data_IF_944692949234
#
_entry.id   IF_944692949234
#
_cell.length_a   1.000
_cell.length_b   1.000
_cell.length_c   1.000
_cell.angle_alpha   90.00
_cell.angle_beta   90.00
_cell.angle_gamma   90.00
#
_symmetry.space_group_name_H-M   'P 1'
#
loop_
_entity.id
_entity.type
_entity.pdbx_description
1 polymer ?
#
# COMPACT_ATOMS: atom_id res chain seq x y z
N UNK A 1 -16.31 -15.41 6.11
CA UNK A 1 -16.98 -15.02 4.60
C UNK A 1 -18.50 -14.61 5.03
N UNK A 2 -19.14 -15.16 5.84
CA UNK A 2 -20.51 -14.78 6.21
C UNK A 2 -20.70 -12.91 5.93
N UNK A 3 -19.97 -12.30 7.25
CA UNK A 3 -20.21 -10.65 6.91
C UNK A 3 -20.08 -10.12 5.12
N UNK A 4 -19.23 -10.58 4.50
CA UNK A 4 -18.17 -9.96 3.24
C UNK A 4 -19.75 -10.51 2.13
N UNK A 5 -20.42 -12.03 2.34
CA UNK A 5 -21.67 -12.42 1.63
C UNK A 5 -22.45 -11.26 1.32
N UNK A 6 -22.79 -10.73 3.11
CA UNK A 6 -23.81 -10.23 3.36
C UNK A 6 -24.30 -8.71 3.22
N UNK A 7 -22.68 -8.26 2.89
CA UNK A 7 -22.11 -6.65 2.77
C UNK A 7 -22.48 -6.54 1.21
N UNK A 8 -21.99 -7.92 0.39
CA UNK A 8 -22.51 -8.21 -0.80
C UNK A 8 -23.72 -8.03 -1.77
N UNK A 9 -24.79 -8.49 -0.64
CA UNK A 9 -25.70 -8.68 -0.95
C UNK A 9 -27.21 -7.39 -0.92
N UNK A 10 -25.85 -6.25 -0.24
CA UNK A 10 -26.14 -5.27 0.43
C UNK A 10 -25.69 -4.09 -0.56
N UNK A 11 -25.10 -4.17 -1.59
CA UNK A 11 -23.95 -3.70 -2.80
C UNK A 11 -22.98 -3.40 -2.93
N UNK A 12 -22.85 -3.75 -1.66
CA UNK A 12 -21.10 -3.38 -1.82
C UNK A 12 -20.18 -3.96 -2.67
N UNK A 13 -19.29 -3.40 -3.44
CA UNK A 13 -18.68 -3.72 -4.46
C UNK A 13 -17.32 -3.93 -4.03
N UNK A 14 -16.73 -2.96 -3.24
CA UNK A 14 -15.37 -3.11 -2.69
C UNK A 14 -15.00 -3.83 -1.00
N UNK A 15 -14.28 -4.53 -1.28
CA UNK A 15 -13.91 -5.44 -0.10
C UNK A 15 -12.40 -4.89 0.34
N UNK A 16 -12.32 -4.18 1.39
CA UNK A 16 -10.98 -4.13 2.38
C UNK A 16 -10.65 -4.98 3.31
N UNK A 17 -9.42 -5.65 3.01
CA UNK A 17 -9.05 -6.75 3.98
C UNK A 17 -7.74 -6.00 4.68
N UNK A 18 -8.33 -5.84 6.21
CA UNK A 18 -7.53 -5.22 6.84
C UNK A 18 -7.03 -5.89 8.42
N UNK A 19 -5.78 -6.27 8.61
CA UNK A 19 -5.36 -6.05 9.73
C UNK A 19 -4.12 -5.45 10.32
N UNK A 20 -3.15 -6.12 10.96
CA UNK A 20 -2.25 -6.01 11.31
C UNK A 20 -0.93 -6.01 10.71
N UNK A 21 -1.39 -7.97 10.29
CA UNK A 21 -0.60 -8.14 9.57
C UNK A 21 -1.63 -9.41 8.01
N UNK A 22 -1.98 -8.62 7.68
CA UNK A 22 -3.38 -9.67 6.77
C UNK A 22 -2.83 -10.56 6.56
N UNK A 23 -1.44 -10.50 5.87
CA UNK A 23 -0.99 -12.00 5.15
C UNK A 23 -0.85 -13.09 6.40
N UNK A 24 -0.74 -12.94 7.52
CA UNK A 24 -0.49 -13.66 8.65
C UNK A 24 -2.25 -14.87 8.89
N UNK A 25 -3.40 -14.44 8.05
CA UNK A 25 -4.37 -14.78 8.10
C UNK A 25 -4.81 -16.48 8.29
N UNK A 26 -4.99 -17.02 9.88
CA UNK A 26 -4.82 -18.04 10.22
C UNK A 26 -4.03 -19.21 10.75
N UNK A 27 -3.32 -18.60 11.43
CA UNK A 27 -1.88 -18.79 11.69
C UNK A 27 -1.82 -18.97 13.18
N UNK A 28 -2.73 -18.37 13.67
CA UNK A 28 -3.30 -18.42 15.49
C UNK A 28 -4.32 -19.63 15.33
N UNK A 29 -5.66 -19.38 14.10
CA UNK A 29 -6.54 -20.71 14.34
C UNK A 29 -6.16 -21.69 14.01
N UNK A 30 -5.44 -22.06 12.80
CA UNK A 30 -5.40 -23.07 12.35
C UNK A 30 -3.70 -23.76 12.51
N UNK A 31 -3.32 -23.19 12.97
CA UNK A 31 -1.53 -23.44 12.92
C UNK A 31 -0.67 -23.27 11.77
N UNK A 32 -1.20 -22.60 11.00
CA UNK A 32 -1.03 -22.60 9.17
C UNK A 32 -1.56 -21.12 8.65
N UNK A 33 -0.68 -20.64 7.79
CA UNK A 33 -1.10 -19.87 6.84
C UNK A 33 -2.88 -20.18 6.13
N UNK A 34 -3.66 -19.34 6.11
CA UNK A 34 -4.58 -19.77 5.20
C UNK A 34 -4.94 -18.40 4.33
N UNK A 35 -3.93 -17.35 4.28
CA UNK A 35 -4.38 -16.22 3.45
C UNK A 35 -5.16 -16.44 1.85
N UNK A 36 -4.13 -16.76 1.53
CA UNK A 36 -4.50 -17.60 -0.03
C UNK A 36 -5.89 -18.33 -0.09
N UNK A 37 -5.82 -19.34 0.99
CA UNK A 37 -7.46 -20.34 0.98
C UNK A 37 -8.82 -18.98 0.80
N UNK A 38 -8.52 -17.97 1.91
CA UNK A 38 -9.42 -17.22 2.39
C UNK A 38 -9.69 -16.55 0.60
N UNK A 39 -8.91 -16.20 0.42
CA UNK A 39 -8.99 -15.31 -0.96
C UNK A 39 -9.71 -15.94 -2.28
N UNK A 40 -9.39 -17.44 -2.33
CA UNK A 40 -9.78 -18.10 -3.19
C UNK A 40 -11.50 -18.28 -3.03
N UNK A 41 -11.69 -17.94 -1.52
CA UNK A 41 -13.16 -18.22 -1.09
C UNK A 41 -13.98 -16.98 -1.42
N UNK A 42 -13.13 -15.92 -1.05
CA UNK A 42 -13.73 -14.39 -1.11
C UNK A 42 -13.89 -14.28 -2.95
N UNK A 43 -13.15 -14.21 -3.83
CA UNK A 43 -13.34 -14.57 -5.13
C UNK A 43 -15.00 -14.99 -6.07
N UNK A 44 -15.22 -16.04 -5.01
CA UNK A 44 -16.32 -16.72 -5.40
C UNK A 44 -17.76 -16.33 -4.87
N UNK A 45 -17.23 -15.55 -3.88
CA UNK A 45 -19.02 -14.84 -3.12
C UNK A 45 -19.02 -13.53 -4.50
N UNK A 46 -20.78 -13.85 -5.33
CA UNK A 46 -21.56 -12.62 -6.27
C UNK A 46 -21.20 -11.44 -5.89
N UNK A 47 -21.49 -10.84 -6.44
CA UNK A 47 -21.81 -9.39 -5.80
C UNK A 47 -20.25 -8.56 -5.86
N UNK A 48 -19.35 -9.09 -5.41
CA UNK A 48 -18.36 -8.49 -5.09
C UNK A 48 -17.53 -8.25 -6.85
N UNK A 49 -16.95 -6.85 -6.84
CA UNK A 49 -15.96 -6.11 -7.92
C UNK A 49 -14.91 -6.17 -7.83
N UNK A 50 -14.30 -5.81 -6.34
CA UNK A 50 -12.96 -5.29 -5.61
C UNK A 50 -12.77 -6.65 -4.30
N UNK A 51 -11.38 -6.93 -4.25
CA UNK A 51 -10.51 -7.03 -3.04
C UNK A 51 -9.49 -6.68 -3.11
N UNK A 52 -9.53 -5.77 -2.22
CA UNK A 52 -8.30 -5.22 -1.31
C UNK A 52 -7.38 -5.50 -0.42
N UNK A 53 -6.14 -5.50 -0.59
CA UNK A 53 -5.28 -6.09 0.25
C UNK A 53 -4.68 -5.27 1.21
N UNK A 54 -4.76 -3.99 2.25
CA UNK A 54 -3.85 -3.62 3.14
C UNK A 54 -2.85 -4.18 4.04
N UNK A 55 -1.94 -3.76 4.39
CA UNK A 55 -1.14 -4.22 5.88
C UNK A 55 -0.19 -5.67 5.13
N UNK A 56 0.00 -5.68 4.67
CA UNK A 56 1.14 -6.77 4.09
C UNK A 56 2.61 -6.54 4.87
N UNK A 57 3.21 -7.84 5.13
CA UNK A 57 4.46 -8.04 5.68
C UNK A 57 5.35 -8.26 4.27
N UNK A 58 6.87 -7.77 3.75
CA UNK A 58 8.11 -8.43 2.68
C UNK A 58 7.92 -9.89 3.11
N UNK A 59 8.41 -10.22 4.21
CA UNK A 59 8.78 -11.80 4.46
C UNK A 59 7.62 -12.35 4.12
N UNK A 60 5.91 -12.03 4.01
CA UNK A 60 4.95 -13.08 3.58
C UNK A 60 4.94 -12.78 2.37
N UNK A 61 4.86 -12.32 1.50
CA UNK A 61 4.62 -11.77 0.03
C UNK A 61 5.62 -13.58 -0.68
N UNK A 62 4.41 -14.00 -0.70
CA UNK A 62 4.52 -15.75 -1.55
C UNK A 62 4.66 -15.79 -2.81
N UNK A 63 4.93 -16.50 -3.53
CA UNK A 63 4.75 -16.80 -4.63
C UNK A 63 3.36 -16.78 -5.39
N UNK A 64 2.76 -18.18 -4.43
CA UNK A 64 1.29 -18.42 -4.64
C UNK A 64 0.31 -16.96 -4.53
N UNK A 65 0.44 -16.01 -3.60
CA UNK A 65 0.24 -14.81 -3.10
C UNK A 65 -0.10 -14.05 -4.86
N UNK A 66 0.84 -13.98 -5.06
CA UNK A 66 1.50 -13.09 -6.41
C UNK A 66 0.70 -13.90 -7.93
N UNK A 67 0.92 -14.99 -8.08
CA UNK A 67 0.19 -16.14 -9.07
C UNK A 67 -1.27 -15.74 -8.40
N UNK A 68 -1.88 -15.86 -7.61
CA UNK A 68 -3.36 -15.25 -7.31
C UNK A 68 -3.96 -14.39 -7.97
N UNK A 69 -3.27 -13.31 -7.39
CA UNK A 69 -3.85 -11.82 -7.84
C UNK A 69 -3.33 -11.50 -9.27
N UNK A 70 -2.53 -11.99 -9.82
CA UNK A 70 -2.20 -12.40 -11.18
C UNK A 70 -3.50 -12.81 -11.92
N UNK A 71 -3.89 -14.13 -11.47
CA UNK A 71 -4.60 -14.51 -12.61
C UNK A 71 -6.55 -13.93 -11.99
N UNK A 72 -6.67 -13.28 -10.91
CA UNK A 72 -7.70 -13.02 -10.31
C UNK A 72 -8.56 -11.88 -11.00
N UNK A 73 -9.72 -11.44 -11.75
CA UNK A 73 -10.40 -10.44 -11.77
C UNK A 73 -10.67 -9.72 -10.59
N UNK A 74 -10.88 -10.00 -10.01
CA UNK A 74 -11.41 -9.29 -8.23
C UNK A 74 -10.17 -8.59 -7.31
N UNK A 75 -9.41 -9.48 -7.21
CA UNK A 75 -8.27 -9.22 -6.52
C UNK A 75 -7.37 -8.28 -6.84
N UNK A 76 -7.24 -6.88 -6.58
CA UNK A 76 -6.68 -6.05 -7.20
C UNK A 76 -4.96 -6.21 -7.21
N UNK A 77 -4.37 -5.76 -8.20
CA UNK A 77 -3.05 -5.60 -8.07
C UNK A 77 -2.24 -4.41 -7.13
N UNK A 78 -2.82 -4.17 -6.54
CA UNK A 78 -2.58 -3.13 -5.10
C UNK A 78 -2.32 -3.85 -3.84
N UNK A 79 -0.79 -3.52 -3.59
CA UNK A 79 0.16 -4.22 -2.85
C UNK A 79 0.76 -3.20 -1.86
N UNK A 80 0.05 -3.29 -0.41
CA UNK A 80 0.59 -2.20 0.74
C UNK A 80 1.43 -2.96 1.27
N UNK A 81 2.81 -2.36 1.44
CA UNK A 81 3.99 -3.07 2.25
C UNK A 81 4.68 -1.96 3.25
N UNK A 82 4.33 -1.61 4.31
CA UNK A 82 4.45 -0.46 4.71
C UNK A 82 6.16 -1.18 5.60
N UNK A 83 6.94 -0.79 5.02
CA UNK A 83 8.45 -0.93 4.91
C UNK A 83 9.48 -0.17 5.79
N UNK A 84 9.01 1.20 6.48
CA UNK A 84 9.14 2.13 7.45
C UNK A 84 10.79 2.28 7.09
N UNK A 85 11.36 1.71 6.93
CA UNK A 85 13.02 2.07 6.46
C UNK A 85 13.71 1.21 5.22
N UNK A 86 15.07 1.39 4.74
CA UNK A 86 15.99 0.93 4.07
C UNK A 86 16.90 0.73 4.05
N UNK A 87 17.57 1.23 5.51
CA UNK A 87 18.96 0.84 6.00
C UNK A 87 18.91 -0.45 7.01
N UNK A 88 19.47 -1.35 6.85
CA UNK A 88 19.36 -2.58 7.73
C UNK A 88 19.93 -1.91 9.45
N UNK A 89 20.72 -1.20 9.65
CA UNK A 89 20.85 -1.00 11.01
C UNK A 89 19.73 -0.24 11.64
N UNK A 90 18.89 0.06 10.77
CA UNK A 90 17.25 0.90 11.20
C UNK A 90 16.38 -0.21 11.38
N UNK A 91 16.42 -0.50 10.05
CA UNK A 91 15.47 -2.05 10.14
C UNK A 91 15.28 -2.16 11.69
N UNK A 92 16.73 -2.79 11.69
CA UNK A 92 17.32 -3.88 12.90
C UNK A 92 16.63 -3.27 14.19
N UNK A 93 16.93 -2.12 14.13
CA UNK A 93 16.36 -1.11 15.70
C UNK A 93 15.07 -1.17 15.75
N UNK A 94 14.60 -0.83 15.01
CA UNK A 94 12.86 -0.83 14.39
C UNK A 94 12.30 -2.31 15.10
N UNK A 95 13.39 -3.35 15.18
CA UNK A 95 12.41 -4.67 15.59
C UNK A 95 11.95 -5.33 13.97
N UNK A 96 12.50 -4.66 12.68
CA UNK A 96 11.97 -5.37 11.45
C UNK A 96 12.85 -6.13 10.81
N UNK A 97 12.00 -7.68 10.25
CA UNK A 97 12.80 -8.83 9.49
C UNK A 97 13.09 -8.42 8.56
N UNK A 98 14.26 -9.49 8.37
CA UNK A 98 14.72 -8.88 7.29
C UNK A 98 15.80 -7.62 6.81
N UNK A 99 16.49 -7.25 5.22
CA UNK A 99 17.33 -6.86 5.41
C UNK A 99 16.88 -5.87 3.66
N UNK A 100 17.37 -4.81 3.21
CA UNK A 100 17.73 -3.79 2.65
C UNK A 100 17.14 -5.10 1.01
N UNK A 101 18.58 -6.01 0.97
CA UNK A 101 18.31 -7.06 0.33
C UNK A 101 17.21 -7.75 0.07
N UNK A 102 16.61 -8.54 1.19
CA UNK A 102 15.45 -9.06 1.03
C UNK A 102 14.15 -8.17 0.69
N UNK A 103 13.99 -6.83 0.88
CA UNK A 103 12.95 -6.17 0.62
C UNK A 103 13.08 -5.66 -1.18
N UNK A 104 14.20 -5.21 -1.51
CA UNK A 104 14.61 -5.31 -3.15
C UNK A 104 14.40 -6.85 -3.71
N UNK A 105 14.87 -7.80 -3.63
CA UNK A 105 14.44 -9.20 -3.99
C UNK A 105 12.58 -9.10 -3.93
N UNK A 106 11.97 -8.87 -2.73
CA UNK A 106 10.39 -8.67 -3.09
C UNK A 106 9.93 -8.01 -4.05
N UNK A 107 10.71 -6.80 -4.14
CA UNK A 107 9.60 -5.71 -4.62
C UNK A 107 10.35 -6.18 -6.30
N UNK A 108 11.14 -6.61 -6.85
CA UNK A 108 11.89 -7.42 -8.39
C UNK A 108 10.52 -8.34 -8.53
N UNK A 109 9.97 -9.58 -7.65
CA UNK A 109 9.49 -10.37 -6.95
C UNK A 109 8.04 -10.12 -7.73
N UNK A 110 7.58 -8.93 -7.20
CA UNK A 110 6.01 -7.92 -6.87
C UNK A 110 6.35 -7.77 -8.52
N UNK A 111 7.28 -6.89 -9.18
CA UNK A 111 7.26 -6.31 -10.54
C UNK A 111 7.21 -7.06 -11.76
N UNK A 112 7.97 -8.08 -11.43
CA UNK A 112 7.94 -9.52 -12.25
C UNK A 112 6.99 -10.35 -12.96
N UNK A 113 6.08 -10.36 -11.43
CA UNK A 113 4.42 -11.17 -11.50
C UNK A 113 3.50 -10.58 -11.95
N UNK A 114 3.38 -9.25 -11.31
CA UNK A 114 2.23 -8.20 -11.13
C UNK A 114 2.97 -7.00 -12.11
N UNK A 115 3.54 -6.82 -13.32
CA UNK A 115 4.19 -5.70 -13.72
C UNK A 115 3.53 -4.33 -13.67
N UNK A 116 2.14 -4.00 -13.77
CA UNK A 116 1.24 -3.02 -13.31
C UNK A 116 0.48 -2.98 -11.92
N UNK A 117 1.37 -3.26 -10.93
CA UNK A 117 1.10 -3.63 -9.16
C UNK A 117 0.95 -2.23 -9.15
N UNK A 118 -0.13 -1.17 -8.31
CA UNK A 118 0.42 -0.37 -7.51
C UNK A 118 1.22 -0.74 -5.89
N UNK A 119 2.50 -0.93 -5.96
CA UNK A 119 3.04 -0.64 -4.87
C UNK A 119 2.78 0.23 -3.79
N UNK A 120 2.15 0.27 -2.55
CA UNK A 120 2.37 0.95 -1.94
C UNK A 120 3.25 1.16 -0.38
N UNK A 121 3.80 1.83 0.14
CA UNK A 121 4.48 1.48 1.04
C UNK A 121 4.23 3.03 2.06
N UNK A 122 5.07 3.00 3.15
CA UNK A 122 5.22 3.91 4.40
C UNK A 122 6.83 3.99 4.73
N UNK A 123 7.33 5.12 5.40
CA UNK A 123 8.59 5.30 5.72
C UNK A 123 8.14 6.50 7.32
N UNK A 124 9.29 5.70 7.57
CA UNK A 124 9.49 7.01 9.01
C UNK A 124 11.19 7.45 9.02
N UNK A 125 10.85 8.53 8.96
CA UNK A 125 11.99 9.31 8.86
C UNK A 125 12.58 9.61 10.55
N UNK A 126 13.57 10.13 11.11
CA UNK A 126 14.47 10.92 12.03
C UNK A 126 14.31 9.36 13.40
N UNK A 127 14.46 8.31 12.93
CA UNK A 127 13.90 7.07 14.22
C UNK A 127 15.79 7.18 14.93
N UNK A 128 15.51 6.84 15.88
CA UNK A 128 16.79 7.31 16.84
C UNK A 128 17.91 6.48 16.63
N UNK A 129 19.04 7.59 16.34
CA UNK A 129 20.30 6.90 15.90
C UNK A 129 20.66 6.93 14.24
N UNK A 130 19.29 7.30 13.44
CA UNK A 130 19.38 7.67 11.97
C UNK A 130 20.28 8.83 11.36
N UNK A 131 21.44 8.24 10.83
CA UNK A 131 22.52 9.06 10.34
C UNK A 131 21.92 9.90 9.17
N UNK A 132 23.10 10.85 8.83
CA UNK A 132 22.45 12.07 7.70
C UNK A 132 22.71 11.19 6.00
N UNK A 133 23.87 10.07 6.03
CA UNK A 133 24.14 9.19 5.05
C UNK A 133 23.09 8.21 4.88
N UNK A 134 22.31 7.64 6.30
CA UNK A 134 21.61 6.41 6.61
C UNK A 134 20.34 7.20 5.93
N UNK A 135 19.60 8.51 5.93
CA UNK A 135 18.89 9.10 5.40
C UNK A 135 18.97 9.37 3.74
N UNK A 136 20.06 9.65 3.31
CA UNK A 136 20.45 9.62 1.85
C UNK A 136 19.97 8.43 1.32
N UNK A 137 20.43 7.29 1.89
CA UNK A 137 20.04 5.73 1.61
C UNK A 137 18.89 5.61 1.20
N UNK A 138 17.88 5.97 2.14
CA UNK A 138 16.65 5.99 1.90
C UNK A 138 16.17 6.97 0.80
N UNK A 139 16.59 7.93 0.63
CA UNK A 139 16.25 8.98 -0.81
C UNK A 139 16.13 8.24 -1.79
N UNK A 140 17.80 7.34 -1.96
CA UNK A 140 17.88 6.78 -3.32
C UNK A 140 17.84 5.37 -3.51
N UNK A 141 16.95 4.67 -2.01
CA UNK A 141 16.01 3.42 -2.43
C UNK A 141 15.17 3.83 -2.57
N UNK A 142 14.29 5.32 -2.36
CA UNK A 142 12.48 5.84 -3.08
C UNK A 142 13.01 6.31 -4.28
N UNK A 143 14.21 6.74 -4.63
CA UNK A 143 14.07 7.26 -6.13
C UNK A 143 14.45 5.76 -7.16
N UNK A 144 14.73 4.86 -6.48
CA UNK A 144 14.98 3.55 -7.40
C UNK A 144 14.08 2.54 -7.75
N UNK A 145 13.33 2.51 -6.46
CA UNK A 145 11.99 1.61 -6.65
C UNK A 145 10.76 2.21 -7.14
N UNK A 146 10.62 3.65 -7.20
CA UNK A 146 9.39 4.36 -7.68
C UNK A 146 8.09 3.91 -7.13
N UNK A 147 7.83 4.06 -6.42
CA UNK A 147 6.68 3.39 -5.42
C UNK A 147 5.84 4.61 -6.02
N UNK A 148 4.43 3.91 -6.38
CA UNK A 148 3.36 4.12 -6.57
C UNK A 148 2.76 5.36 -6.13
N UNK A 149 2.49 4.74 -4.89
CA UNK A 149 1.88 5.19 -3.69
C UNK A 149 2.97 5.55 -2.22
N UNK A 150 2.98 6.31 -1.82
CA UNK A 150 4.02 6.38 -0.37
C UNK A 150 3.15 7.48 0.58
N UNK A 151 3.67 7.37 1.60
CA UNK A 151 3.58 7.92 2.97
C UNK A 151 4.61 7.74 3.69
N UNK A 152 5.02 8.77 4.39
CA UNK A 152 6.03 9.47 5.24
C UNK A 152 5.85 9.90 6.27
N UNK A 153 6.46 9.15 7.30
CA UNK A 153 6.23 10.30 8.65
C UNK A 153 7.29 10.29 9.33
N UNK A 154 7.42 11.72 9.86
CA UNK A 154 8.47 11.82 11.57
C UNK A 154 8.29 10.74 12.42
N UNK A 155 9.53 10.66 13.35
CA UNK A 155 9.53 9.76 14.19
C UNK A 155 8.74 10.22 15.42
N UNK A 156 7.55 9.66 15.73
CA UNK A 156 7.09 10.32 17.30
C UNK A 156 7.42 9.41 18.42
N UNK A 157 8.11 9.81 19.60
CA UNK A 157 8.45 9.17 20.56
C UNK A 157 7.45 8.63 21.03
N UNK A 158 6.75 7.22 21.55
CA UNK A 158 5.24 7.08 22.00
C UNK A 158 6.09 6.30 24.00
N UNK A 159 5.57 7.08 24.43
CA UNK A 159 5.68 6.43 25.96
C UNK A 159 5.40 5.01 25.82
N UNK A 160 5.97 4.16 26.66
CA UNK A 160 5.94 3.31 27.28
C UNK A 160 6.92 2.33 25.71
N UNK A 161 7.47 2.51 24.45
CA UNK A 161 8.26 2.08 23.60
C UNK A 161 9.74 2.09 23.90
N UNK A 162 10.32 0.83 24.13
CA UNK A 162 11.68 0.37 23.40
C UNK A 162 12.50 2.13 22.77
N UNK A 163 12.19 2.31 21.95
CA UNK A 163 12.22 3.40 21.10
C UNK A 163 12.22 4.79 21.58
N UNK A 164 11.42 5.16 22.63
CA UNK A 164 11.83 6.24 23.11
C UNK A 164 12.47 6.46 23.83
N UNK A 165 13.74 5.12 24.40
CA UNK A 165 14.44 5.64 25.81
C UNK A 165 15.82 5.33 24.55
N UNK A 166 15.67 5.21 23.38
CA UNK A 166 16.87 4.96 22.40
C UNK A 166 17.74 6.76 22.94
N UNK A 167 19.29 6.27 22.70
CA UNK A 167 19.96 7.29 22.62
C UNK A 167 20.28 7.90 21.32
N UNK A 168 20.94 9.16 21.36
CA UNK A 168 21.03 9.89 19.57
C UNK A 168 19.12 10.10 19.47
N UNK A 169 18.57 10.61 19.57
CA UNK A 169 16.96 11.33 19.38
C UNK A 169 17.35 12.10 18.30
N UNK A 170 17.08 12.34 16.97
CA UNK A 170 16.95 13.05 16.09
C UNK A 170 16.35 14.73 16.30
N UNK A 171 16.61 15.20 16.30
CA UNK A 171 16.08 16.95 16.81
C UNK A 171 14.92 17.55 15.90
N UNK A 172 13.73 17.48 16.65
CA UNK A 172 12.36 17.34 15.81
C UNK A 172 12.44 18.77 14.57
N UNK A 173 13.03 19.45 13.83
CA UNK A 173 13.10 20.25 12.78
C UNK A 173 13.80 19.54 11.48
N UNK A 174 15.11 18.41 11.99
CA UNK A 174 15.47 17.59 11.44
C UNK A 174 14.44 16.38 10.86
N UNK A 175 14.11 16.46 11.95
CA UNK A 175 13.04 15.14 11.19
C UNK A 175 11.70 15.67 10.07
N UNK A 176 10.71 16.43 10.46
CA UNK A 176 10.56 17.57 9.81
C UNK A 176 11.08 17.51 8.07
N UNK A 177 12.11 18.24 8.73
CA UNK A 177 13.01 18.62 7.27
C UNK A 177 12.93 17.05 6.44
N UNK A 178 14.02 16.42 6.94
CA UNK A 178 13.78 14.86 6.44
C UNK A 178 12.38 14.17 5.37
N UNK A 179 11.42 14.42 6.30
CA UNK A 179 9.78 14.11 5.76
C UNK A 179 9.70 14.36 4.59
N UNK A 180 9.79 16.10 4.80
CA UNK A 180 9.40 17.36 3.50
C UNK A 180 10.08 16.55 2.43
N UNK A 181 11.26 16.67 2.28
CA UNK A 181 12.53 16.33 1.38
C UNK A 181 11.90 14.62 0.83
N UNK A 182 11.78 13.81 1.82
CA UNK A 182 11.64 12.73 1.03
C UNK A 182 9.95 12.40 -0.03
N UNK A 183 9.00 13.46 0.64
CA UNK A 183 7.83 13.46 0.50
C UNK A 183 7.75 14.25 -0.88
N UNK A 184 8.93 15.13 -0.93
CA UNK A 184 8.85 15.92 -2.31
C UNK A 184 9.74 15.32 -3.28
N UNK A 185 10.40 14.31 -3.22
CA UNK A 185 11.10 12.84 -3.90
C UNK A 185 9.77 12.22 -4.29
N UNK A 186 9.00 11.87 -3.85
CA UNK A 186 7.64 10.96 -3.41
C UNK A 186 6.74 11.50 -4.93
N UNK A 187 6.37 13.15 -4.49
CA UNK A 187 5.80 13.74 -5.35
C UNK A 187 6.10 14.30 -7.03
N UNK A 188 7.47 14.26 -6.64
CA UNK A 188 8.04 13.88 -8.29
C UNK A 188 8.21 12.58 -8.99
N UNK A 189 8.07 11.60 -8.49
CA UNK A 189 8.17 10.14 -9.07
C UNK A 189 6.41 10.07 -8.59
N UNK A 190 5.62 10.35 -7.87
CA UNK A 190 4.04 10.15 -8.42
C UNK A 190 3.41 11.29 -9.89
N UNK A 191 4.29 11.93 -9.82
CA UNK A 191 4.14 13.03 -11.28
C UNK A 191 4.40 12.21 -12.44
N UNK A 192 5.48 11.78 -12.31
CA UNK A 192 6.16 10.80 -13.53
C UNK A 192 5.13 9.89 -14.04
N UNK A 193 4.71 8.90 -12.85
CA UNK A 193 3.85 7.68 -12.85
C UNK A 193 2.57 7.75 -13.39
N UNK A 194 2.13 9.02 -12.34
CA UNK A 194 0.99 9.30 -13.50
C UNK A 194 0.77 10.14 -14.74
N UNK A 195 1.96 10.39 -15.25
CA UNK A 195 2.36 10.84 -16.54
C UNK A 195 2.12 9.37 -17.79
N UNK A 196 3.15 8.65 -17.10
CA UNK A 196 2.95 7.35 -17.20
C UNK A 196 1.39 6.44 -17.82
N UNK A 197 0.57 6.71 -17.11
CA UNK A 197 -0.61 6.44 -17.47
C UNK A 197 -1.65 7.31 -18.30
N UNK A 198 -0.96 8.72 -18.83
CA UNK A 198 -1.74 9.05 -19.99
C UNK A 198 -1.58 8.20 -21.28
N UNK A 199 -2.86 7.81 -21.94
CA UNK A 199 -3.59 7.32 -22.88
C UNK A 199 -3.96 5.67 -22.36
N UNK A 200 -3.82 5.40 -21.02
CA UNK A 200 -4.16 3.87 -20.72
C UNK A 200 -5.76 4.16 -20.43
N UNK A 201 -6.41 2.97 -20.75
CA UNK A 201 -7.86 2.61 -20.14
C UNK A 201 -7.83 1.77 -18.54
N UNK A 202 -8.48 2.38 -17.74
CA UNK A 202 -8.60 1.95 -16.44
C UNK A 202 -9.92 1.09 -16.01
N UNK A 203 -10.03 0.80 -15.59
CA UNK A 203 -11.47 0.38 -14.91
C UNK A 203 -12.00 1.52 -13.43
N UNK A 204 -12.84 1.82 -13.25
CA UNK A 204 -13.47 3.13 -12.35
C UNK A 204 -14.13 2.62 -11.40
N UNK A 205 -14.07 2.70 -10.27
CA UNK A 205 -15.16 2.33 -9.31
C UNK A 205 -15.89 3.71 -9.38
N UNK A 206 -17.15 4.12 -9.65
CA UNK A 206 -17.64 5.43 -9.44
C UNK A 206 -18.02 5.42 -7.62
N UNK A 207 -17.59 6.57 -7.12
CA UNK A 207 -18.61 6.76 -5.39
C UNK A 207 -19.18 7.80 -6.03
N UNK A 208 -19.75 8.99 -6.53
CA UNK A 208 -20.50 10.04 -6.39
C UNK A 208 -20.06 11.33 -7.93
N UNK A 209 -21.21 11.56 -8.43
CA UNK A 209 -21.03 12.77 -9.34
C UNK A 209 -21.22 13.94 -8.36
N UNK A 210 -20.46 14.81 -8.69
CA UNK A 210 -19.80 16.70 -8.28
C UNK A 210 -20.73 17.00 -9.07
N UNK A 211 -21.68 17.71 -8.76
CA UNK A 211 -22.74 18.89 -9.11
C UNK A 211 -22.26 20.28 -9.52
N UNK A 212 -21.41 20.90 -8.82
CA UNK A 212 -20.74 21.75 -8.99
C UNK A 212 -19.67 21.76 -9.96
N UNK A 213 -18.95 20.76 -10.09
CA UNK A 213 -17.64 20.38 -11.26
C UNK A 213 -18.32 19.29 -12.84
N UNK A 214 -19.50 19.74 -12.26
CA UNK A 214 -20.09 18.54 -13.38
C UNK A 214 -19.20 17.52 -14.37
N UNK A 215 -18.68 16.43 -13.21
CA UNK A 215 -17.90 15.25 -13.17
C UNK A 215 -18.45 14.38 -12.22
N UNK A 216 -17.63 13.24 -12.81
CA UNK A 216 -17.92 12.06 -11.76
C UNK A 216 -16.56 11.83 -11.31
N UNK A 217 -16.73 11.54 -10.06
CA UNK A 217 -15.24 10.98 -9.10
C UNK A 217 -15.54 9.24 -8.71
N UNK A 218 -14.54 9.14 -8.78
CA UNK A 218 -14.73 7.55 -8.47
C UNK A 218 -12.61 7.01 -7.87
N UNK A 219 -12.71 5.64 -8.11
CA UNK A 219 -11.36 5.03 -7.78
C UNK A 219 -10.75 3.77 -8.65
N UNK A 220 -9.59 3.83 -8.99
CA UNK A 220 -9.09 3.13 -10.00
C UNK A 220 -8.56 1.74 -8.77
N UNK A 221 -7.64 0.75 -9.31
CA UNK A 221 -7.11 -0.09 -8.30
C UNK A 221 -5.97 0.33 -8.16
N UNK A 222 -5.46 1.51 -8.11
CA UNK A 222 -4.39 2.32 -7.81
C UNK A 222 -4.78 2.92 -6.53
N UNK A 223 -6.07 3.09 -6.14
CA UNK A 223 -6.39 4.23 -5.42
C UNK A 223 -7.35 3.53 -4.23
N UNK A 224 -6.58 3.41 -3.23
CA UNK A 224 -7.29 3.10 -1.60
C UNK A 224 -8.28 3.92 -1.26
N UNK A 225 -9.44 3.42 -0.66
CA UNK A 225 -10.61 4.42 -0.04
C UNK A 225 -9.81 5.73 0.98
N UNK A 226 -9.99 6.46 1.11
CA UNK A 226 -9.54 7.13 1.94
C UNK A 226 -8.22 7.99 2.16
N UNK A 227 -7.27 7.17 1.46
CA UNK A 227 -5.44 6.99 1.94
C UNK A 227 -5.43 7.93 0.50
N UNK A 228 -5.57 6.97 -0.80
CA UNK A 228 -5.02 7.72 -2.09
C UNK A 228 -5.63 8.54 -2.49
N UNK A 229 -6.19 9.07 -3.76
CA UNK A 229 -6.28 10.02 -4.52
C UNK A 229 -7.41 9.39 -4.82
N UNK A 230 -8.48 10.18 -5.97
CA UNK A 230 -9.49 9.84 -7.09
C UNK A 230 -9.16 10.09 -8.53
N UNK A 231 -9.78 9.35 -9.26
CA UNK A 231 -9.87 9.71 -10.52
C UNK A 231 -11.59 10.19 -11.26
N UNK A 232 -11.39 11.75 -12.01
CA UNK A 232 -12.49 12.30 -12.04
C UNK A 232 -12.62 12.19 -13.46
N UNK A 233 -13.95 11.83 -14.08
CA UNK A 233 -13.97 12.07 -15.21
C UNK A 233 -15.42 12.33 -15.87
N UNK A 234 -15.51 12.67 -17.12
CA UNK A 234 -16.82 13.25 -17.68
C UNK A 234 -17.40 11.55 -18.48
N UNK A 235 -18.91 11.86 -18.25
CA UNK A 235 -19.37 11.01 -19.04
C UNK A 235 -20.65 11.66 -19.69
N UNK A 236 -21.47 10.86 -21.22
CA UNK A 236 -22.70 11.23 -21.60
C UNK A 236 -23.70 10.65 -20.96
N UNK A 237 -23.53 9.65 -20.56
CA UNK A 237 -23.68 8.09 -19.78
C UNK A 237 -24.13 8.56 -18.01
N UNK A 238 -25.60 8.24 -17.72
CA UNK A 238 -25.75 8.49 -15.93
C UNK A 238 -24.88 7.29 -15.58
N UNK A 239 -24.68 7.24 -14.58
CA UNK A 239 -23.61 6.27 -13.51
C UNK A 239 -24.00 6.40 -12.05
N UNK A 240 -24.29 5.05 -11.99
CA UNK A 240 -25.38 5.02 -10.54
C UNK A 240 -23.22 4.44 -9.34
N UNK A 241 -23.81 4.95 -8.28
CA UNK A 241 -22.56 4.78 -7.19
C UNK A 241 -22.44 3.20 -7.24
N UNK A 242 -21.17 3.05 -7.08
CA UNK A 242 -20.74 1.13 -7.38
C UNK A 242 -20.82 0.53 -8.57
N UNK A 243 -21.08 1.08 -9.94
CA UNK A 243 -20.53 0.94 -10.95
C UNK A 243 -19.60 0.99 -11.45
#
# INVERSE_FOLDING_TARGET
LDEIRALAEQGVKEHVLVAQDTTRYGEDLYGENRFCDLLRELERVEGIAWIRILYAYPDRISDELLELMAKSEKILPYIDLPLQHANDTILSAMNRRGSRADIEAVLAKIRKTLPHACVRTTFICGFPGETPEQFEQLCDFVAQQRFERMGCFAYSAEEGTPAADFPNQVDEAEKQRRTELLMTLQNTISTQLNQEMVGKTLPVLVEEYDEELGRYAGRSYRDAPEVDGRVYFTSEQTHEEGC
#
